data_IF_480722533948
#
_entry.id   IF_480722533948
#
_cell.length_a   1.000
_cell.length_b   1.000
_cell.length_c   1.000
_cell.angle_alpha   90.00
_cell.angle_beta   90.00
_cell.angle_gamma   90.00
#
_symmetry.space_group_name_H-M   'P 1'
#
loop_
_entity.id
_entity.type
_entity.pdbx_description
1 polymer ?
#
# COMPACT_ATOMS: atom_id res chain seq x y z
N UNK A 1 31.53 -29.78 23.47
CA UNK A 1 32.62 -29.42 23.23
C UNK A 1 32.69 -30.12 22.11
N UNK A 2 33.65 -28.90 21.37
CA UNK A 2 33.79 -28.61 20.14
C UNK A 2 34.79 -30.34 19.21
N UNK A 3 34.07 -30.82 18.24
CA UNK A 3 35.27 -31.80 17.51
C UNK A 3 35.34 -31.42 16.45
N UNK A 4 36.94 -31.88 15.94
CA UNK A 4 37.54 -31.37 15.49
C UNK A 4 38.23 -32.50 14.26
N UNK A 5 37.63 -32.92 12.93
CA UNK A 5 38.56 -33.71 11.89
C UNK A 5 38.96 -33.06 11.29
N UNK A 6 40.34 -33.54 10.89
CA UNK A 6 41.08 -33.01 9.79
C UNK A 6 40.83 -34.14 8.41
N UNK A 7 40.56 -32.90 7.29
CA UNK A 7 40.03 -33.44 6.05
C UNK A 7 41.32 -32.82 4.82
N UNK A 8 41.61 -33.94 4.69
CA UNK A 8 43.05 -33.32 3.55
C UNK A 8 43.97 -32.41 4.25
N UNK A 9 43.64 -30.85 3.78
CA UNK A 9 44.87 -29.80 3.63
C UNK A 9 43.89 -28.90 4.86
N UNK A 10 42.53 -29.39 5.23
CA UNK A 10 41.33 -28.47 6.41
C UNK A 10 41.36 -29.14 7.38
N UNK A 11 40.47 -28.56 8.16
CA UNK A 11 40.13 -29.26 9.06
C UNK A 11 38.24 -28.79 9.39
N UNK A 12 38.18 -29.85 10.01
CA UNK A 12 36.21 -30.16 10.07
C UNK A 12 35.70 -29.52 11.56
N UNK A 13 35.65 -28.39 12.00
CA UNK A 13 35.28 -28.33 13.47
C UNK A 13 33.77 -28.72 13.87
N UNK A 14 32.84 -29.34 14.87
CA UNK A 14 31.65 -29.33 14.76
C UNK A 14 31.44 -29.73 16.17
N UNK A 15 30.28 -28.27 16.26
CA UNK A 15 29.43 -28.02 17.78
C UNK A 15 28.19 -28.60 18.08
N UNK A 16 27.64 -28.94 18.67
CA UNK A 16 26.09 -29.10 19.51
C UNK A 16 25.82 -28.25 19.89
N UNK A 17 24.53 -28.09 19.32
CA UNK A 17 23.47 -26.78 20.70
C UNK A 17 22.53 -27.65 20.85
N UNK A 18 22.53 -28.84 20.85
CA UNK A 18 21.43 -29.18 21.66
C UNK A 18 20.12 -29.95 20.73
N UNK A 19 19.32 -30.44 20.52
CA UNK A 19 18.13 -30.94 20.12
C UNK A 19 17.13 -30.29 19.98
N UNK A 20 16.32 -30.50 18.53
CA UNK A 20 15.44 -29.79 18.01
C UNK A 20 14.00 -30.24 18.73
N UNK A 21 12.78 -29.92 18.29
CA UNK A 21 11.19 -30.41 18.50
C UNK A 21 11.29 -31.90 18.33
N UNK A 22 11.81 -32.36 17.39
CA UNK A 22 11.47 -34.06 17.35
C UNK A 22 12.72 -34.61 17.62
N UNK A 23 13.60 -33.62 18.42
CA UNK A 23 14.57 -34.73 19.36
C UNK A 23 15.82 -35.35 18.40
N UNK A 24 15.81 -34.77 17.03
CA UNK A 24 17.02 -34.46 16.44
C UNK A 24 18.77 -33.60 16.89
N UNK A 25 19.44 -34.42 16.94
CA UNK A 25 20.89 -33.35 17.64
C UNK A 25 21.04 -32.02 16.77
N UNK A 26 21.01 -31.08 16.89
CA UNK A 26 21.64 -29.57 16.29
C UNK A 26 22.92 -29.62 15.98
N UNK A 27 23.36 -29.70 15.00
CA UNK A 27 25.16 -29.59 14.67
C UNK A 27 25.28 -28.53 13.92
N UNK A 28 26.19 -27.52 14.11
CA UNK A 28 26.76 -26.55 13.58
C UNK A 28 28.13 -27.14 12.74
N UNK A 29 28.74 -26.99 11.72
CA UNK A 29 30.06 -27.29 11.39
C UNK A 29 30.62 -26.19 10.95
N UNK A 30 32.07 -26.07 10.96
CA UNK A 30 32.88 -24.37 10.53
C UNK A 30 34.12 -25.83 9.85
N UNK A 31 34.27 -25.14 8.51
CA UNK A 31 35.69 -25.84 7.88
C UNK A 31 36.86 -24.45 8.32
N UNK A 32 37.67 -24.91 8.48
CA UNK A 32 38.73 -23.95 8.60
C UNK A 32 40.08 -24.44 7.88
N UNK A 33 40.82 -23.57 6.80
CA UNK A 33 41.62 -23.93 6.47
C UNK A 33 43.10 -22.92 6.56
N UNK A 34 44.31 -24.05 7.13
CA UNK A 34 45.25 -23.04 8.04
C UNK A 34 45.82 -21.99 6.10
N UNK A 35 46.58 -21.04 6.58
CA UNK A 35 47.52 -20.26 5.78
C UNK A 35 48.62 -20.77 5.04
N UNK A 36 48.99 -20.82 4.02
CA UNK A 36 50.45 -21.21 3.59
C UNK A 36 51.41 -20.72 4.62
N UNK A 37 52.42 -21.68 4.77
CA UNK A 37 53.66 -21.49 5.94
C UNK A 37 53.61 -21.74 6.92
N UNK A 38 52.53 -22.02 7.43
CA UNK A 38 52.19 -22.13 9.14
C UNK A 38 52.68 -23.61 9.61
N UNK A 39 53.66 -24.18 10.94
CA UNK A 39 54.30 -25.35 10.95
C UNK A 39 53.07 -25.95 11.31
N UNK A 40 53.15 -27.40 11.74
CA UNK A 40 51.95 -28.08 12.51
C UNK A 40 51.73 -27.80 13.56
N UNK A 41 52.48 -27.27 14.34
CA UNK A 41 52.27 -26.90 16.04
C UNK A 41 51.62 -25.54 15.88
N UNK A 42 52.20 -24.59 15.22
CA UNK A 42 51.28 -23.48 14.80
C UNK A 42 49.69 -23.85 14.52
N UNK A 43 49.49 -24.81 13.28
CA UNK A 43 48.06 -25.07 12.79
C UNK A 43 47.14 -25.98 14.18
N UNK A 44 48.02 -26.35 14.86
CA UNK A 44 47.21 -26.85 15.94
C UNK A 44 46.92 -26.21 16.92
N UNK A 45 47.49 -25.41 17.52
CA UNK A 45 47.23 -24.38 18.23
C UNK A 45 45.99 -24.03 17.61
N UNK A 46 45.90 -23.06 16.38
CA UNK A 46 45.24 -22.16 15.71
C UNK A 46 44.11 -22.86 15.50
N UNK A 47 43.63 -24.40 14.95
CA UNK A 47 42.16 -24.69 15.08
C UNK A 47 41.84 -25.04 16.11
N UNK A 48 42.39 -25.45 17.39
CA UNK A 48 42.11 -24.95 18.94
C UNK A 48 41.71 -23.83 19.09
N UNK A 49 42.43 -22.83 19.16
CA UNK A 49 41.61 -21.12 19.13
C UNK A 49 40.31 -21.40 18.36
N UNK A 50 40.36 -21.14 17.24
CA UNK A 50 39.17 -21.55 16.56
C UNK A 50 37.92 -22.52 16.60
N UNK A 51 38.27 -24.13 17.81
CA UNK A 51 37.35 -24.40 17.65
C UNK A 51 36.68 -23.75 19.21
N UNK A 52 37.64 -23.15 19.91
CA UNK A 52 37.09 -22.57 21.27
C UNK A 52 36.24 -21.17 20.58
N UNK A 53 36.83 -20.63 19.97
CA UNK A 53 36.14 -19.47 19.22
C UNK A 53 34.76 -19.83 18.32
N UNK A 54 34.65 -20.89 17.93
CA UNK A 54 33.07 -21.29 17.18
C UNK A 54 32.11 -21.87 18.53
N UNK A 55 32.91 -22.68 19.11
CA UNK A 55 32.15 -23.48 20.82
C UNK A 55 31.63 -22.28 21.30
N UNK A 56 32.34 -21.38 21.38
CA UNK A 56 31.27 -20.07 22.11
C UNK A 56 30.43 -19.22 21.40
N UNK A 57 30.98 -19.15 20.51
CA UNK A 57 29.69 -18.58 19.06
C UNK A 57 28.54 -19.54 18.89
N UNK A 58 28.79 -20.82 18.50
CA UNK A 58 27.76 -21.93 19.22
C UNK A 58 26.66 -21.31 20.22
N UNK A 59 27.14 -21.43 21.35
CA UNK A 59 27.17 -21.48 22.71
C UNK A 59 25.98 -20.11 22.90
N UNK A 60 26.24 -19.14 22.64
CA UNK A 60 25.88 -17.46 22.90
C UNK A 60 25.08 -17.24 21.54
N UNK A 61 24.34 -18.20 21.03
CA UNK A 61 23.39 -18.46 19.41
C UNK A 61 24.31 -18.02 18.44
N UNK A 62 25.29 -17.72 18.14
CA UNK A 62 26.32 -16.34 17.32
C UNK A 62 26.26 -17.59 15.98
N UNK A 63 25.69 -18.75 16.08
CA UNK A 63 26.01 -19.81 14.90
C UNK A 63 24.48 -19.67 14.27
N UNK A 64 23.96 -18.93 13.85
CA UNK A 64 22.77 -19.13 13.04
C UNK A 64 23.09 -19.37 11.39
N UNK A 65 22.74 -20.38 10.38
CA UNK A 65 23.23 -20.25 9.32
C UNK A 65 22.87 -19.13 8.23
N UNK A 66 23.80 -18.22 8.74
CA UNK A 66 24.09 -16.99 7.85
C UNK A 66 24.22 -17.16 6.28
N UNK A 67 24.24 -18.36 6.12
CA UNK A 67 24.95 -18.87 4.78
C UNK A 67 23.43 -19.15 3.53
N UNK A 68 22.01 -19.04 4.58
CA UNK A 68 20.62 -18.72 3.98
C UNK A 68 20.88 -17.51 3.03
N UNK A 69 20.20 -17.41 1.96
CA UNK A 69 20.11 -16.80 0.85
C UNK A 69 18.75 -16.25 1.61
N UNK A 70 18.95 -14.67 1.17
CA UNK A 70 18.11 -13.82 1.79
C UNK A 70 16.92 -13.72 0.96
N UNK A 71 16.52 -14.70 -0.55
CA UNK A 71 15.47 -14.71 -0.57
C UNK A 71 14.62 -16.10 -0.31
N UNK A 72 15.66 -16.67 0.13
CA UNK A 72 14.85 -18.31 1.21
C UNK A 72 14.50 -18.31 2.03
N UNK A 73 15.55 -16.72 2.91
CA UNK A 73 14.97 -16.42 4.26
C UNK A 73 14.19 -15.77 4.25
N UNK A 74 13.16 -14.42 3.24
CA UNK A 74 12.21 -13.87 3.13
C UNK A 74 11.61 -14.76 3.19
N UNK A 75 11.22 -15.91 2.45
CA UNK A 75 10.23 -16.99 2.10
C UNK A 75 9.54 -17.38 3.64
N UNK A 76 10.71 -17.87 4.06
CA UNK A 76 10.50 -18.59 5.68
C UNK A 76 10.11 -17.08 6.88
N UNK A 77 10.58 -16.20 6.33
CA UNK A 77 9.99 -14.95 7.21
C UNK A 77 8.54 -14.97 7.02
N UNK A 78 8.64 -14.84 5.87
CA UNK A 78 6.58 -14.79 5.36
C UNK A 78 5.95 -15.73 6.12
N UNK A 79 6.10 -17.11 6.29
CA UNK A 79 5.61 -18.05 6.57
C UNK A 79 5.45 -18.19 8.43
N UNK A 80 6.75 -17.72 8.61
CA UNK A 80 6.57 -17.87 9.93
C UNK A 80 6.09 -16.47 10.89
N UNK A 81 6.52 -15.74 10.39
CA UNK A 81 6.39 -13.75 11.31
C UNK A 81 5.22 -13.85 10.25
N UNK A 82 5.16 -12.98 9.07
CA UNK A 82 4.68 -11.96 8.21
C UNK A 82 3.07 -12.77 8.39
N UNK A 83 2.84 -13.69 7.78
CA UNK A 83 1.45 -13.96 7.64
C UNK A 83 0.79 -14.52 9.23
N UNK A 84 1.50 -14.57 10.18
CA UNK A 84 0.96 -14.32 11.45
C UNK A 84 0.80 -13.14 11.72
N UNK A 85 1.52 -12.19 11.93
CA UNK A 85 1.70 -10.81 12.50
C UNK A 85 1.66 -9.69 11.92
N UNK A 86 1.33 -9.88 10.66
CA UNK A 86 1.56 -8.71 9.87
C UNK A 86 -0.09 -8.64 9.51
N UNK A 87 -0.72 -7.39 9.23
CA UNK A 87 -2.01 -7.46 8.12
C UNK A 87 -1.68 -8.47 6.74
N UNK A 88 -3.39 -9.24 6.35
CA UNK A 88 -2.99 -9.57 5.00
C UNK A 88 -2.70 -8.66 4.09
N UNK A 89 -3.32 -7.16 3.80
CA UNK A 89 -3.09 -6.02 2.89
C UNK A 89 -1.32 -5.72 3.01
N UNK A 90 -0.85 -5.71 4.11
CA UNK A 90 0.75 -5.73 4.15
C UNK A 90 1.50 -6.90 3.83
N UNK A 91 1.10 -8.25 3.79
CA UNK A 91 1.80 -9.64 3.24
C UNK A 91 1.76 -9.02 2.14
N UNK A 92 0.25 -9.20 1.29
CA UNK A 92 -0.09 -8.99 -0.24
C UNK A 92 0.58 -7.54 -0.83
N UNK A 93 1.13 -6.75 0.46
CA UNK A 93 1.75 -5.45 -0.13
C UNK A 93 2.99 -6.12 -0.60
N UNK A 94 3.99 -6.51 0.30
CA UNK A 94 5.01 -7.00 0.34
C UNK A 94 5.53 -8.01 -0.64
N UNK A 95 4.13 -9.00 -1.01
CA UNK A 95 4.32 -10.21 -1.54
C UNK A 95 4.34 -9.53 -3.57
N UNK A 96 3.99 -8.86 -4.00
CA UNK A 96 4.58 -7.94 -4.65
C UNK A 96 5.84 -7.33 -5.06
N UNK A 97 6.49 -7.30 -3.98
CA UNK A 97 8.29 -6.28 -4.15
C UNK A 97 8.92 -7.42 -4.21
N UNK A 98 8.42 -9.15 -4.10
CA UNK A 98 9.68 -10.02 -4.16
C UNK A 98 10.14 -10.17 -4.99
N UNK A 99 9.73 -10.20 -6.30
CA UNK A 99 10.30 -10.88 -7.93
C UNK A 99 11.44 -9.65 -7.78
N UNK A 100 11.38 -8.45 -7.91
CA UNK A 100 12.51 -7.51 -8.15
C UNK A 100 13.24 -7.93 -7.23
N UNK A 101 12.70 -7.63 -5.83
CA UNK A 101 14.17 -7.89 -4.63
C UNK A 101 14.94 -9.29 -5.27
N UNK A 102 14.37 -10.25 -4.89
CA UNK A 102 15.13 -11.74 -5.30
C UNK A 102 15.52 -11.42 -6.96
N UNK A 103 15.61 -11.03 -7.91
CA UNK A 103 16.12 -10.81 -8.60
C UNK A 103 17.62 -10.48 -8.83
N UNK A 104 17.63 -9.65 -7.88
CA UNK A 104 18.99 -8.35 -7.42
C UNK A 104 19.90 -8.75 -6.51
N UNK A 105 19.06 -9.09 -5.11
CA UNK A 105 19.70 -9.28 -3.74
C UNK A 105 19.38 -10.55 -3.97
N UNK A 106 18.29 -11.45 -3.99
CA UNK A 106 18.01 -12.59 -3.49
C UNK A 106 18.95 -13.57 -3.10
N UNK A 107 20.05 -14.30 -4.34
CA UNK A 107 20.58 -14.91 -4.26
C UNK A 107 22.11 -14.62 -3.02
N UNK A 108 22.14 -13.49 -2.58
CA UNK A 108 22.73 -12.98 -1.57
C UNK A 108 22.65 -13.70 0.04
N UNK A 109 24.05 -14.74 0.02
CA UNK A 109 23.56 -15.00 1.70
C UNK A 109 23.65 -14.24 2.68
N UNK A 110 22.97 -13.79 3.61
CA UNK A 110 22.01 -12.95 4.41
C UNK A 110 23.55 -12.11 5.50
N UNK A 111 24.08 -13.35 5.50
CA UNK A 111 26.16 -13.04 6.88
C UNK A 111 26.59 -11.92 5.48
N UNK A 112 26.43 -12.32 4.10
CA UNK A 112 27.15 -11.32 3.33
C UNK A 112 26.35 -9.78 2.31
N UNK A 113 25.29 -9.58 2.98
CA UNK A 113 24.60 -8.51 2.90
C UNK A 113 24.71 -7.45 3.14
N UNK A 114 25.55 -6.33 2.68
CA UNK A 114 26.18 -5.38 3.15
C UNK A 114 25.39 -4.13 2.42
N UNK A 115 25.52 -2.89 3.40
CA UNK A 115 24.63 -1.67 2.43
C UNK A 115 24.86 -1.32 1.47
N UNK A 116 26.04 -1.60 0.75
CA UNK A 116 26.39 -0.79 -0.66
C UNK A 116 25.36 -2.15 -1.75
N UNK A 117 25.66 -3.35 -1.41
CA UNK A 117 23.80 -3.75 -1.80
C UNK A 117 22.62 -3.54 -2.13
N UNK A 118 22.38 -2.66 -0.91
CA UNK A 118 21.07 -2.46 -0.74
C UNK A 118 20.99 -0.82 -1.82
N UNK A 119 22.20 -0.26 -1.63
CA UNK A 119 22.17 1.09 -2.21
C UNK A 119 22.62 0.82 -3.76
N UNK A 120 22.81 -0.14 -4.60
CA UNK A 120 22.99 -0.45 -5.87
C UNK A 120 21.47 -0.73 -6.06
N UNK A 121 20.90 -1.70 -5.16
CA UNK A 121 19.60 -2.48 -5.66
C UNK A 121 18.46 -1.19 -5.85
N UNK A 122 18.95 0.62 -4.59
CA UNK A 122 17.64 1.24 -5.28
C UNK A 122 18.11 2.34 -6.05
N UNK A 123 19.87 2.60 -6.31
CA UNK A 123 20.15 2.75 -8.03
C UNK A 123 19.63 2.63 -8.78
N UNK A 124 19.74 0.66 -9.12
CA UNK A 124 18.54 -0.06 -9.91
C UNK A 124 17.01 0.62 -10.23
N UNK A 125 16.48 0.30 -8.91
CA UNK A 125 15.14 0.65 -8.82
C UNK A 125 14.81 2.19 -10.20
N UNK A 126 15.83 3.25 -9.27
CA UNK A 126 15.66 4.15 -9.73
C UNK A 126 16.02 4.22 -10.95
N UNK A 127 16.60 3.63 -12.19
CA UNK A 127 16.98 4.04 -13.43
C UNK A 127 15.60 4.16 -14.05
N UNK A 128 15.48 4.75 -15.35
CA UNK A 128 14.70 4.82 -16.44
C UNK A 128 13.82 3.62 -16.96
N UNK A 129 13.24 3.29 -17.28
CA UNK A 129 12.29 1.85 -17.73
C UNK A 129 12.21 0.83 -16.89
N UNK A 130 12.44 0.98 -15.49
CA UNK A 130 12.65 0.16 -14.49
C UNK A 130 10.40 -0.32 -14.45
N UNK A 131 9.83 1.10 -14.67
CA UNK A 131 8.28 0.97 -14.54
C UNK A 131 7.33 0.08 -14.98
N UNK A 132 7.19 -0.79 -14.59
CA UNK A 132 6.53 -2.00 -15.47
C UNK A 132 4.86 -1.46 -15.69
N UNK A 133 4.47 -0.57 -15.17
CA UNK A 133 2.91 0.06 -15.42
C UNK A 133 3.28 1.06 -16.57
N UNK A 134 3.84 1.39 -17.79
CA UNK A 134 4.29 1.92 -18.49
C UNK A 134 2.60 1.74 -19.48
N UNK A 135 1.97 2.45 -19.86
CA UNK A 135 0.93 2.75 -21.05
C UNK A 135 1.33 2.56 -22.28
N UNK A 136 1.58 1.31 -23.09
CA UNK A 136 1.27 1.40 -24.45
C UNK A 136 -0.03 1.88 -24.93
N UNK A 137 0.08 3.10 -26.03
CA UNK A 137 -1.19 3.19 -26.70
C UNK A 137 -0.80 3.12 -28.33
N UNK A 138 -1.97 2.40 -29.21
CA UNK A 138 -2.02 2.55 -30.18
C UNK A 138 -1.85 3.58 -30.93
N UNK A 139 -0.47 2.98 -32.03
CA UNK A 139 -0.46 4.25 -32.77
C UNK A 139 -2.06 4.09 -34.08
N UNK A 140 -2.57 4.86 -34.52
CA UNK A 140 -3.25 4.89 -35.96
C UNK A 140 -3.12 3.70 -36.93
N UNK A 141 -2.17 3.09 -37.36
CA UNK A 141 -1.40 2.10 -38.23
C UNK A 141 -2.10 0.90 -37.89
N UNK A 142 -2.21 0.89 -36.30
CA UNK A 142 -2.53 -0.69 -35.37
C UNK A 142 -3.63 -1.31 -36.77
N UNK A 143 -4.87 -0.22 -36.68
CA UNK A 143 -5.97 -1.17 -37.24
C UNK A 143 -5.77 -1.79 -38.95
N UNK A 144 -4.76 -0.98 -39.68
CA UNK A 144 -4.18 -1.36 -40.82
C UNK A 144 -3.37 -2.32 -40.81
N UNK A 145 -2.91 -2.34 -40.02
CA UNK A 145 -1.74 -4.28 -39.53
C UNK A 145 -2.75 -5.14 -39.14
N UNK A 146 -4.17 -5.16 -38.59
CA UNK A 146 -4.87 -6.58 -38.30
C UNK A 146 -5.86 -6.39 -39.53
N UNK A 147 -5.95 -5.48 -40.35
CA UNK A 147 -6.62 -6.16 -41.83
C UNK A 147 -5.77 -6.28 -42.19
N UNK A 148 -4.36 -6.19 -42.53
CA UNK A 148 -3.48 -6.84 -43.93
C UNK A 148 -2.71 -7.83 -43.42
N UNK A 149 -3.13 -8.32 -42.16
CA UNK A 149 -3.06 -9.58 -41.27
C UNK A 149 -4.26 -10.58 -42.09
N UNK A 150 -5.23 -9.85 -42.49
CA UNK A 150 -6.73 -10.02 -42.42
C UNK A 150 -7.08 -11.26 -41.21
N UNK A 151 -6.98 -10.39 -40.71
CA UNK A 151 -7.75 -10.57 -38.82
C UNK A 151 -8.61 -9.66 -38.52
N UNK A 152 -9.61 -10.32 -37.63
CA UNK A 152 -10.85 -9.61 -36.89
C UNK A 152 -9.97 -9.24 -35.76
N UNK A 153 -10.98 -8.34 -34.98
CA UNK A 153 -10.57 -7.97 -33.43
C UNK A 153 -10.47 -9.11 -32.38
N UNK A 154 -11.82 -9.78 -33.08
CA UNK A 154 -12.25 -10.75 -32.41
C UNK A 154 -10.86 -12.51 -32.20
N UNK A 155 -10.65 -12.14 -33.55
CA UNK A 155 -9.16 -13.45 -33.71
C UNK A 155 -8.22 -12.66 -33.20
N UNK A 156 -7.80 -11.53 -33.21
CA UNK A 156 -6.57 -11.25 -32.34
C UNK A 156 -6.56 -11.47 -30.56
N UNK A 157 -7.64 -11.44 -30.23
CA UNK A 157 -8.00 -11.46 -28.49
C UNK A 157 -7.84 -12.32 -28.36
N UNK A 158 -8.30 -13.50 -29.34
CA UNK A 158 -8.28 -15.36 -28.93
C UNK A 158 -6.70 -15.34 -29.14
N UNK A 159 -5.71 -14.79 -30.10
CA UNK A 159 -4.69 -15.67 -30.06
C UNK A 159 -4.01 -14.59 -29.15
N UNK A 160 -4.56 -13.98 -28.63
CA UNK A 160 -3.45 -12.77 -27.06
C UNK A 160 -4.15 -13.33 -26.17
N UNK A 161 -4.83 -14.41 -26.29
CA UNK A 161 -5.60 -15.16 -24.69
C UNK A 161 -6.73 -13.84 -24.22
N UNK A 162 -7.34 -12.93 -24.74
CA UNK A 162 -7.59 -12.18 -24.33
C UNK A 162 -9.19 -11.80 -24.21
N UNK A 163 -9.73 -10.96 -23.37
CA UNK A 163 -12.00 -11.04 -23.21
C UNK A 163 -12.11 -10.36 -24.73
N UNK A 164 -13.05 -11.10 -25.38
CA UNK A 164 -13.34 -10.24 -26.24
C UNK A 164 -14.08 -8.85 -26.05
N UNK A 165 -13.48 -8.13 -27.52
CA UNK A 165 -13.38 -6.57 -27.51
C UNK A 165 -12.13 -6.01 -26.77
N UNK A 166 -11.32 -6.31 -26.64
CA UNK A 166 -9.99 -5.84 -25.72
C UNK A 166 -9.10 -5.04 -26.96
N UNK A 167 -9.14 -5.90 -28.23
CA UNK A 167 -8.19 -5.18 -29.26
C UNK A 167 -9.23 -4.03 -29.76
N UNK A 168 -10.82 -4.05 -29.72
CA UNK A 168 -11.72 -2.71 -30.02
C UNK A 168 -10.81 -1.55 -29.41
N UNK A 169 -10.92 -1.91 -27.90
CA UNK A 169 -10.70 -0.82 -26.68
C UNK A 169 -9.27 -0.14 -27.28
N UNK A 170 -8.21 -1.09 -27.26
CA UNK A 170 -7.01 -0.74 -27.69
C UNK A 170 -6.77 0.46 -29.05
N UNK A 171 -7.65 -0.09 -29.98
CA UNK A 171 -7.66 0.75 -31.03
C UNK A 171 -8.10 2.01 -30.46
N UNK A 172 -9.32 2.09 -29.98
CA UNK A 172 -9.98 2.90 -29.24
C UNK A 172 -9.13 3.99 -28.49
N UNK A 173 -8.05 3.59 -27.98
CA UNK A 173 -7.19 4.90 -27.15
C UNK A 173 -6.79 4.00 -25.46
N UNK A 174 -7.23 3.03 -25.56
CA UNK A 174 -7.32 2.48 -24.34
C UNK A 174 -5.61 1.83 -24.36
N UNK A 175 -4.81 1.98 -23.13
CA UNK A 175 -3.70 1.67 -23.09
C UNK A 175 -3.70 -0.21 -22.56
N UNK A 176 -2.24 -0.62 -23.47
CA UNK A 176 -1.67 -1.99 -22.51
C UNK A 176 -0.42 -1.57 -22.03
N UNK A 177 -0.40 -2.55 -20.94
CA UNK A 177 0.87 -3.12 -20.28
C UNK A 177 1.78 -3.32 -21.38
N UNK A 178 2.94 -3.16 -20.92
CA UNK A 178 4.26 -4.32 -21.74
C UNK A 178 4.34 -5.20 -22.03
N UNK A 179 4.05 -6.35 -21.51
CA UNK A 179 3.89 -7.50 -21.85
C UNK A 179 2.14 -7.87 -22.35
N UNK A 180 1.72 -6.91 -22.52
CA UNK A 180 0.36 -7.43 -23.38
C UNK A 180 0.84 -6.73 -24.65
N UNK A 181 1.21 -5.54 -25.58
CA UNK A 181 2.02 -5.18 -26.08
C UNK A 181 2.89 -5.58 -26.76
N UNK A 182 3.96 -6.45 -26.25
CA UNK A 182 4.68 -7.60 -26.99
C UNK A 182 4.01 -8.68 -26.99
N UNK A 183 2.54 -9.01 -26.61
CA UNK A 183 1.99 -10.05 -27.30
C UNK A 183 1.25 -10.26 -28.67
N UNK A 184 0.93 -8.65 -28.96
CA UNK A 184 -0.40 -8.14 -29.35
C UNK A 184 0.90 -7.96 -30.88
N UNK A 185 2.24 -7.44 -30.23
CA UNK A 185 3.22 -7.34 -31.11
C UNK A 185 3.78 -8.56 -31.91
N UNK A 186 3.75 -9.68 -31.26
CA UNK A 186 4.23 -10.98 -31.64
C UNK A 186 3.51 -11.20 -32.21
N UNK A 187 1.49 -11.79 -32.15
CA UNK A 187 0.68 -12.01 -33.11
C UNK A 187 0.59 -11.16 -34.11
N UNK A 188 1.07 -10.12 -34.11
CA UNK A 188 1.34 -9.63 -36.08
C UNK A 188 2.55 -9.63 -36.49
N UNK A 189 3.36 -10.15 -35.95
CA UNK A 189 4.96 -10.29 -36.25
C UNK A 189 5.14 -8.94 -36.77
N UNK A 190 5.08 -8.35 -35.96
CA UNK A 190 5.49 -6.57 -35.86
C UNK A 190 6.52 -6.00 -34.84
N UNK A 191 7.17 -5.07 -34.92
CA UNK A 191 8.24 -4.76 -33.91
C UNK A 191 6.81 -3.98 -33.23
N UNK A 192 7.32 -3.88 -31.72
CA UNK A 192 6.22 -3.18 -30.93
C UNK A 192 6.57 -1.49 -30.64
N UNK A 193 7.68 -1.51 -31.69
CA UNK A 193 7.83 0.65 -31.81
C UNK A 193 7.03 0.62 -32.52
N UNK A 194 6.11 -0.15 -33.84
CA UNK A 194 5.47 0.53 -35.04
C UNK A 194 4.01 0.43 -34.70
N UNK A 195 3.78 -0.39 -34.02
CA UNK A 195 2.03 -0.58 -33.78
C UNK A 195 2.12 0.39 -31.93
N UNK A 196 2.80 0.76 -31.76
CA UNK A 196 2.81 1.51 -30.11
C UNK A 196 3.70 2.33 -30.17
N UNK A 197 3.01 3.47 -29.73
CA UNK A 197 3.78 4.55 -28.55
C UNK A 197 4.76 4.24 -28.32
N UNK A 198 5.83 4.48 -28.23
CA UNK A 198 6.72 3.98 -26.88
C UNK A 198 6.81 5.04 -26.20
N UNK A 199 6.55 4.77 -24.55
CA UNK A 199 6.27 5.72 -23.44
C UNK A 199 8.04 6.29 -23.41
N UNK A 200 8.08 7.26 -23.19
CA UNK A 200 8.92 8.74 -23.19
C UNK A 200 9.60 7.23 -21.93
N UNK A 201 11.04 7.04 -22.46
CA UNK A 201 11.84 6.16 -20.92
C UNK A 201 12.07 7.04 -19.89
N UNK A 202 11.62 7.97 -19.66
CA UNK A 202 11.95 9.14 -18.56
C UNK A 202 10.93 8.49 -17.02
N UNK A 203 10.77 7.87 -17.11
CA UNK A 203 9.39 7.10 -16.09
C UNK A 203 9.91 6.39 -14.94
N UNK A 204 11.50 6.47 -14.18
CA UNK A 204 11.51 6.38 -12.71
C UNK A 204 10.66 5.45 -11.88
N UNK A 205 10.73 4.92 -10.76
CA UNK A 205 9.99 4.78 -9.77
C UNK A 205 10.16 5.68 -8.56
N UNK A 206 8.60 5.75 -8.46
CA UNK A 206 8.91 7.33 -7.09
C UNK A 206 9.17 6.86 -6.19
N UNK A 207 9.67 7.81 -5.16
CA UNK A 207 10.54 7.68 -3.86
C UNK A 207 9.72 6.97 -2.90
N UNK A 208 8.30 7.39 -3.19
CA UNK A 208 7.51 6.39 -2.53
C UNK A 208 7.58 5.01 -2.35
N UNK A 209 7.94 4.74 -3.61
CA UNK A 209 7.72 3.11 -4.13
C UNK A 209 9.15 2.47 -3.82
N UNK A 210 10.02 3.19 -4.06
CA UNK A 210 11.14 2.68 -3.38
C UNK A 210 11.80 2.99 -1.83
N UNK A 211 10.87 3.43 -1.31
CA UNK A 211 10.85 3.33 0.84
C UNK A 211 9.37 2.05 0.80
N UNK A 212 8.59 1.63 -0.11
CA UNK A 212 7.92 0.03 0.16
C UNK A 212 8.95 -0.57 0.28
N UNK A 213 10.45 -0.76 -1.00
CA UNK A 213 11.04 -1.98 -0.86
C UNK A 213 11.92 -1.72 0.36
N UNK A 214 12.21 -0.35 0.09
CA UNK A 214 13.48 -0.50 1.78
C UNK A 214 12.27 -0.88 3.13
N UNK A 215 11.47 -0.33 3.62
CA UNK A 215 10.67 -0.85 4.09
C UNK A 215 10.55 -2.91 4.14
N UNK A 216 10.26 -3.19 3.06
CA UNK A 216 9.95 -4.84 3.02
C UNK A 216 11.62 -5.22 3.44
N UNK A 217 12.24 -4.95 2.52
CA UNK A 217 13.83 -5.45 3.41
C UNK A 217 14.18 -5.29 4.20
N UNK A 218 13.99 -4.16 5.14
CA UNK A 218 14.17 -3.45 6.49
C UNK A 218 13.39 -4.45 7.84
N UNK A 219 12.60 -4.88 7.15
CA UNK A 219 11.51 -6.03 8.22
C UNK A 219 11.75 -6.93 7.88
N UNK A 220 12.14 -7.72 6.92
CA UNK A 220 13.06 -9.04 6.48
C UNK A 220 14.47 -9.20 7.72
N UNK A 221 15.27 -8.05 7.50
CA UNK A 221 16.52 -8.11 8.02
C UNK A 221 16.63 -7.70 9.47
N UNK A 222 15.53 -7.11 9.79
CA UNK A 222 15.21 -6.36 11.48
C UNK A 222 14.67 -7.80 11.89
N UNK A 223 14.26 -8.77 11.90
CA UNK A 223 13.74 -9.98 11.85
C UNK A 223 15.08 -10.94 11.45
N UNK A 224 15.51 -10.79 10.61
CA UNK A 224 17.00 -11.48 10.67
C UNK A 224 17.60 -11.19 12.37
N UNK A 225 17.91 -10.53 12.87
CA UNK A 225 18.85 -9.91 13.77
C UNK A 225 17.95 -10.82 15.01
N UNK A 226 16.93 -10.03 14.68
CA UNK A 226 16.09 -10.40 16.22
C UNK A 226 15.93 -12.05 15.97
N UNK A 227 16.07 -13.19 15.50
CA UNK A 227 16.64 -14.09 15.38
C UNK A 227 17.68 -14.84 15.21
N UNK A 228 18.41 -13.86 15.46
CA UNK A 228 20.02 -14.16 15.45
C UNK A 228 20.51 -14.31 14.06
N UNK A 229 19.55 -14.72 12.94
CA UNK A 229 20.60 -15.31 11.90
C UNK A 229 21.73 -14.36 11.45
N UNK A 230 21.54 -13.06 11.61
CA UNK A 230 23.03 -11.80 11.60
C UNK A 230 22.85 -11.27 12.90
N UNK A 231 23.95 -10.62 12.71
CA UNK A 231 24.17 -9.72 14.12
C UNK A 231 24.13 -8.14 13.57
N UNK A 232 24.78 -8.30 12.22
CA UNK A 232 24.28 -6.89 12.28
C UNK A 232 23.70 -6.18 11.42
N UNK A 233 22.85 -4.77 11.15
CA UNK A 233 21.63 -5.10 10.75
C UNK A 233 22.30 -3.54 9.36
N UNK A 234 21.99 -4.21 8.14
CA UNK A 234 22.67 -3.29 7.38
C UNK A 234 21.82 -2.09 7.01
N UNK A 235 20.45 -2.25 6.54
CA UNK A 235 19.83 -1.04 6.61
C UNK A 235 20.04 -0.28 7.69
N UNK A 236 20.89 -0.08 8.58
CA UNK A 236 20.96 0.98 9.54
C UNK A 236 21.98 1.95 9.17
N UNK A 237 22.99 1.71 8.09
CA UNK A 237 23.94 2.60 7.48
C UNK A 237 23.25 3.20 6.37
N UNK A 238 22.41 2.78 6.11
CA UNK A 238 21.41 3.00 4.20
C UNK A 238 20.43 4.20 4.73
N UNK A 239 20.49 5.30 4.20
CA UNK A 239 19.55 6.06 4.12
C UNK A 239 18.27 5.58 2.95
N UNK A 240 17.46 5.54 3.77
CA UNK A 240 15.94 5.35 2.66
C UNK A 240 15.57 6.34 1.53
N UNK A 241 15.17 5.55 0.49
CA UNK A 241 14.62 6.65 -0.57
C UNK A 241 13.92 7.81 0.03
N UNK A 242 14.54 9.48 -0.73
CA UNK A 242 13.76 10.43 -0.46
C UNK A 242 12.74 10.55 -0.96
N UNK A 243 11.39 11.18 -0.41
CA UNK A 243 10.10 11.03 -0.99
C UNK A 243 10.24 12.76 -1.34
N UNK A 244 9.65 12.72 -2.51
CA UNK A 244 8.76 14.40 -2.72
C UNK A 244 7.22 14.15 -2.27
N UNK A 245 7.20 15.11 -1.31
CA UNK A 245 5.87 15.74 -0.37
C UNK A 245 5.25 16.28 -1.83
N UNK A 246 3.73 15.34 -1.95
CA UNK A 246 2.64 16.11 -2.97
C UNK A 246 2.11 16.52 -2.21
N UNK A 247 1.55 18.20 -2.69
CA UNK A 247 0.43 18.54 -1.93
C UNK A 247 -0.74 17.51 -1.94
N UNK A 248 -1.73 17.60 -0.69
CA UNK A 248 -2.61 16.72 -0.81
C UNK A 248 -4.28 17.84 -1.84
N UNK A 249 -4.47 16.93 -2.44
CA UNK A 249 -5.44 17.74 -3.50
C UNK A 249 -6.84 18.21 -2.97
N UNK A 250 -7.38 18.68 -3.07
CA UNK A 250 -8.95 19.22 -1.98
C UNK A 250 -9.84 20.30 -3.16
N UNK A 251 -11.10 19.70 -3.18
CA UNK A 251 -11.82 20.56 -3.31
C UNK A 251 -12.50 21.69 -2.71
N UNK A 252 -12.58 22.93 -3.62
CA UNK A 252 -13.32 24.63 -2.85
C UNK A 252 -14.35 24.47 -2.76
N UNK A 253 -15.36 25.24 -1.93
CA UNK A 253 -16.46 25.29 -1.63
C UNK A 253 -17.62 24.96 -2.92
N UNK A 254 -17.22 25.85 -4.10
CA UNK A 254 -17.61 26.21 -4.86
C UNK A 254 -17.56 24.79 -6.30
N UNK A 255 -16.63 24.10 -6.33
CA UNK A 255 -16.11 22.86 -6.36
C UNK A 255 -17.06 21.79 -6.23
N UNK A 256 -17.42 21.66 -4.59
CA UNK A 256 -17.77 20.60 -3.80
C UNK A 256 -19.24 20.87 -4.20
N UNK A 257 -19.96 22.41 -4.32
CA UNK A 257 -21.25 22.48 -4.73
C UNK A 257 -21.48 22.15 -6.06
N UNK A 258 -20.54 22.13 -7.12
CA UNK A 258 -20.67 21.39 -8.27
C UNK A 258 -20.45 20.21 -8.75
N UNK A 259 -19.86 19.42 -7.36
CA UNK A 259 -19.63 17.93 -7.61
C UNK A 259 -20.98 17.41 -7.35
N UNK A 260 -21.73 18.22 -6.41
CA UNK A 260 -22.91 17.62 -5.68
C UNK A 260 -23.89 17.80 -6.21
N UNK A 261 -24.24 18.88 -7.46
CA UNK A 261 -25.15 19.14 -8.82
C UNK A 261 -24.73 17.63 -9.47
N UNK A 262 -23.48 17.10 -10.31
CA UNK A 262 -23.70 16.54 -11.23
C UNK A 262 -24.19 15.00 -10.26
N UNK A 263 -23.49 14.82 -9.04
CA UNK A 263 -23.92 13.41 -8.36
C UNK A 263 -25.43 13.09 -8.82
N UNK A 264 -26.56 14.23 -8.76
CA UNK A 264 -27.54 14.23 -9.34
C UNK A 264 -28.00 13.21 -10.10
N UNK A 265 -26.97 13.16 -11.23
CA UNK A 265 -27.41 12.37 -12.45
C UNK A 265 -26.98 10.85 -12.38
N UNK A 266 -26.52 10.72 -11.01
CA UNK A 266 -25.85 9.10 -10.91
C UNK A 266 -26.61 8.54 -10.24
N UNK A 267 -26.07 7.05 -10.32
CA UNK A 267 -27.00 6.02 -9.36
C UNK A 267 -27.34 6.39 -8.08
N UNK A 268 -28.00 6.30 -7.27
CA UNK A 268 -28.47 6.01 -6.06
C UNK A 268 -27.33 5.78 -4.77
N UNK A 269 -27.05 4.60 -5.41
CA UNK A 269 -25.81 4.07 -4.44
C UNK A 269 -24.34 5.06 -4.29
N UNK A 270 -23.88 5.77 -5.53
CA UNK A 270 -23.12 6.61 -5.47
C UNK A 270 -23.34 7.63 -4.94
N UNK A 271 -24.22 8.31 -5.79
CA UNK A 271 -24.62 9.74 -4.68
C UNK A 271 -24.82 9.24 -3.39
N UNK A 272 -25.11 8.56 -2.60
CA UNK A 272 -25.24 8.38 -1.37
C UNK A 272 -23.92 8.14 -0.70
N UNK A 273 -23.13 7.18 -1.51
CA UNK A 273 -21.83 7.15 -0.82
C UNK A 273 -20.68 8.31 -0.99
N UNK A 274 -20.95 9.11 -1.97
CA UNK A 274 -19.52 10.18 -2.28
C UNK A 274 -19.71 11.45 -1.20
N UNK A 275 -21.63 11.51 -1.28
CA UNK A 275 -21.89 12.71 -0.56
C UNK A 275 -21.93 12.22 0.83
N UNK A 276 -22.00 10.86 1.48
CA UNK A 276 -21.36 10.50 2.58
C UNK A 276 -19.90 10.94 3.19
N UNK A 277 -19.27 10.78 2.13
CA UNK A 277 -17.66 10.75 2.49
C UNK A 277 -17.45 12.13 2.47
N UNK A 278 -18.06 13.37 1.50
CA UNK A 278 -17.70 14.79 1.83
C UNK A 278 -18.31 14.61 2.96
N UNK A 279 -19.30 14.62 3.79
CA UNK A 279 -19.71 14.99 4.92
C UNK A 279 -19.03 14.37 6.08
N UNK A 280 -18.40 12.95 6.09
CA UNK A 280 -18.02 12.45 7.44
C UNK A 280 -16.71 12.21 7.33
N UNK A 281 -16.05 12.65 6.35
CA UNK A 281 -14.60 11.98 5.90
C UNK A 281 -13.92 11.07 6.19
N UNK A 282 -14.67 9.99 6.19
CA UNK A 282 -14.63 8.74 5.99
C UNK A 282 -13.46 7.84 5.48
N UNK A 283 -12.91 6.83 5.30
CA UNK A 283 -11.95 6.24 4.76
C UNK A 283 -12.82 5.96 3.79
N UNK A 284 -12.88 5.25 2.77
CA UNK A 284 -12.99 4.35 1.07
C UNK A 284 -13.56 3.02 2.47
N UNK A 285 -12.32 2.34 3.11
CA UNK A 285 -12.26 1.18 3.61
C UNK A 285 -13.32 1.26 5.01
N UNK A 286 -13.60 2.50 5.58
CA UNK A 286 -14.58 2.59 7.02
C UNK A 286 -15.68 2.48 6.13
N UNK A 287 -16.12 3.08 5.12
CA UNK A 287 -17.75 3.34 4.53
C UNK A 287 -18.36 1.99 3.88
N UNK A 288 -17.33 1.32 3.03
CA UNK A 288 -17.43 -0.21 3.30
C UNK A 288 -17.49 -0.69 4.02
N UNK A 289 -17.07 -0.84 5.08
CA UNK A 289 -17.44 -1.82 6.00
C UNK A 289 -18.34 -0.95 7.34
N UNK A 290 -19.59 0.06 6.94
CA UNK A 290 -20.66 -0.06 7.74
C UNK A 290 -21.65 -0.62 7.67
N UNK A 291 -22.12 -0.67 8.35
CA UNK A 291 -23.54 -1.77 8.69
C UNK A 291 -24.91 -0.78 9.15
N UNK A 292 -25.67 -1.39 8.93
CA UNK A 292 -27.05 -0.72 9.17
C UNK A 292 -27.22 -0.40 10.97
N UNK A 293 -26.59 -1.71 11.87
CA UNK A 293 -26.41 -1.36 13.14
C UNK A 293 -25.29 -0.33 13.67
N UNK A 294 -24.83 0.14 13.04
CA UNK A 294 -24.06 1.06 13.10
C UNK A 294 -24.30 2.59 13.33
N UNK A 295 -25.23 2.29 12.89
CA UNK A 295 -26.35 4.18 12.73
C UNK A 295 -27.34 3.97 13.80
N UNK A 296 -27.52 4.91 14.69
CA UNK A 296 -28.37 5.35 15.19
C UNK A 296 -29.24 6.70 14.53
N UNK A 297 -30.97 6.05 14.15
CA UNK A 297 -31.01 7.43 13.36
C UNK A 297 -32.12 8.32 14.20
N UNK A 298 -32.27 7.91 15.62
CA UNK A 298 -33.19 9.08 16.65
C UNK A 298 -31.99 9.97 17.36
N UNK A 299 -30.49 9.31 17.35
CA UNK A 299 -29.80 10.31 18.29
C UNK A 299 -28.80 11.10 17.01
N UNK A 300 -28.79 10.31 15.58
CA UNK A 300 -28.27 10.59 14.45
C UNK A 300 -26.83 10.77 14.62
N UNK A 301 -26.67 9.09 15.03
CA UNK A 301 -24.93 8.92 15.55
C UNK A 301 -24.26 8.12 14.49
N UNK A 302 -23.21 7.74 14.44
CA UNK A 302 -23.03 7.07 13.29
C UNK A 302 -21.42 6.31 14.23
N UNK A 303 -21.28 5.08 14.47
CA UNK A 303 -20.32 4.35 14.81
C UNK A 303 -19.66 3.62 14.08
N UNK A 304 -18.02 4.02 14.17
CA UNK A 304 -16.86 3.60 12.89
C UNK A 304 -16.10 2.55 13.57
N UNK A 305 -16.31 0.93 13.25
CA UNK A 305 -15.79 -0.28 14.29
C UNK A 305 -15.41 -0.62 13.31
N UNK A 306 -15.18 -1.17 12.30
CA UNK A 306 -14.86 -1.82 11.09
C UNK A 306 -14.16 -1.14 9.51
N UNK A 307 -13.60 -1.94 8.71
CA UNK A 307 -13.61 -1.65 7.67
C UNK A 307 -13.50 -2.56 6.31
N UNK A 308 -13.95 -2.58 5.23
CA UNK A 308 -13.91 -3.70 4.45
C UNK A 308 -12.80 -3.69 3.19
N UNK A 309 -12.31 -4.66 3.12
CA UNK A 309 -10.70 -4.89 2.58
C UNK A 309 -10.92 -5.88 1.38
N UNK A 310 -10.16 -5.61 0.20
CA UNK A 310 -9.70 -6.83 -0.85
C UNK A 310 -8.11 -7.16 -0.79
N UNK A 311 -8.15 -8.26 -0.59
CA UNK A 311 -6.47 -8.58 -0.94
C UNK A 311 -7.06 -9.79 -2.32
N UNK A 312 -6.45 -10.16 -3.56
CA UNK A 312 -6.21 -10.50 -4.27
C UNK A 312 -6.05 -12.58 -3.41
N UNK A 313 -6.75 -13.48 -3.99
CA UNK A 313 -6.84 -14.58 -3.72
C UNK A 313 -7.31 -14.92 -1.92
N UNK A 314 -7.82 -13.96 -1.61
CA UNK A 314 -8.53 -13.81 0.29
C UNK A 314 -9.84 -13.29 -0.11
N UNK A 315 -9.98 -12.29 -1.40
CA UNK A 315 -11.05 -11.71 -1.68
C UNK A 315 -11.67 -10.25 -0.93
N UNK A 316 -13.18 -9.92 -0.31
CA UNK A 316 -13.30 -9.53 0.45
C UNK A 316 -13.28 -9.66 1.61
N UNK A 317 -12.99 -8.91 2.91
CA UNK A 317 -13.15 -9.18 4.01
C UNK A 317 -13.14 -7.95 5.21
N UNK A 318 -13.91 -8.71 6.24
CA UNK A 318 -13.57 -7.53 7.23
C UNK A 318 -12.62 -7.45 8.50
N UNK A 319 -11.79 -6.64 8.56
CA UNK A 319 -11.13 -6.10 9.59
C UNK A 319 -11.16 -5.19 10.28
N UNK A 320 -10.77 -5.08 11.60
CA UNK A 320 -11.04 -3.95 12.58
C UNK A 320 -10.42 -2.72 12.39
N UNK A 321 -10.90 -1.67 12.74
CA UNK A 321 -10.02 -0.63 12.24
C UNK A 321 -8.96 -0.77 13.15
N UNK A 322 -8.38 -0.15 12.38
CA UNK A 322 -6.22 0.21 12.53
C UNK A 322 -5.77 0.43 13.71
N UNK A 323 -6.18 1.21 14.93
CA UNK A 323 -5.70 1.65 16.02
C UNK A 323 -7.12 2.07 16.79
N UNK A 324 -6.67 1.93 18.12
CA UNK A 324 -8.20 2.66 18.59
C UNK A 324 -8.70 4.08 18.09
N UNK A 325 -7.99 4.68 18.02
CA UNK A 325 -8.67 6.15 17.20
C UNK A 325 -9.08 5.86 16.50
N UNK A 326 -9.04 5.23 15.88
CA UNK A 326 -9.53 4.53 14.27
C UNK A 326 -11.22 4.69 14.87
N UNK A 327 -11.54 4.06 15.79
CA UNK A 327 -12.80 3.63 16.55
C UNK A 327 -13.36 5.20 17.05
N UNK A 328 -14.92 5.47 16.54
CA UNK A 328 -14.96 6.72 16.72
C UNK A 328 -16.84 6.76 16.30
N UNK A 329 -17.65 7.99 17.30
CA UNK A 329 -18.54 8.49 17.02
C UNK A 329 -18.68 9.88 15.62
N UNK A 330 -19.24 9.88 14.74
CA UNK A 330 -19.53 11.08 14.48
C UNK A 330 -21.30 11.22 14.37
N UNK A 331 -21.41 12.52 14.52
CA UNK A 331 -22.77 13.42 14.78
C UNK A 331 -23.00 13.10 12.80
N UNK A 332 -24.04 12.73 12.30
CA UNK A 332 -24.44 12.88 11.15
C UNK A 332 -25.28 14.24 11.02
N UNK A 333 -25.31 14.94 9.81
CA UNK A 333 -25.99 15.80 9.72
C UNK A 333 -27.77 15.39 8.65
N UNK A 334 -28.65 16.24 8.97
CA UNK A 334 -30.13 15.73 8.67
C UNK A 334 -30.21 15.35 7.38
N UNK A 335 -29.53 16.18 6.22
CA UNK A 335 -29.09 15.77 5.04
C UNK A 335 -28.28 14.71 4.61
N UNK A 336 -27.67 14.10 5.08
CA UNK A 336 -26.90 12.67 5.58
C UNK A 336 -27.68 11.49 6.07
N UNK A 337 -29.00 11.51 7.09
CA UNK A 337 -29.69 11.22 7.35
C UNK A 337 -30.71 10.62 6.72
N UNK A 338 -31.10 12.06 5.82
CA UNK A 338 -32.12 11.51 4.76
C UNK A 338 -31.63 10.65 3.84
N UNK A 339 -30.38 11.05 3.08
CA UNK A 339 -29.99 9.77 2.23
C UNK A 339 -29.65 8.59 2.42
N UNK A 340 -29.30 8.40 3.57
CA UNK A 340 -29.51 6.82 4.13
C UNK A 340 -30.70 5.87 4.63
N UNK A 341 -31.92 6.86 4.95
CA UNK A 341 -32.59 6.90 5.14
C UNK A 341 -33.57 5.87 3.41
N UNK A 342 -33.14 7.04 2.47
CA UNK A 342 -33.75 6.63 1.17
C UNK A 342 -32.77 5.33 0.45
N UNK A 343 -31.95 5.70 0.79
CA UNK A 343 -30.69 4.06 0.37
C UNK A 343 -31.16 3.05 1.04
N UNK A 344 -31.73 3.26 2.16
CA UNK A 344 -32.30 2.16 3.08
C UNK A 344 -33.07 1.19 2.77
N UNK A 345 -34.14 2.56 1.96
CA UNK A 345 -35.72 2.19 1.52
C UNK A 345 -35.04 1.09 -0.02
N UNK A 346 -34.39 2.04 -0.60
CA UNK A 346 -34.30 1.23 -2.13
C UNK A 346 -33.66 -0.21 -2.25
N UNK A 347 -32.69 -0.32 -0.87
CA UNK A 347 -32.23 -1.69 -0.24
C UNK A 347 -33.05 -2.70 -0.30
N UNK A 348 -33.94 -2.38 1.15
CA UNK A 348 -34.90 -2.99 1.00
C UNK A 348 -36.15 -3.39 -0.50
N UNK A 349 -36.43 -2.47 -1.12
CA UNK A 349 -37.14 -3.02 -2.74
C UNK A 349 -36.46 -3.85 -3.03
N UNK A 350 -34.80 -3.73 -3.43
CA UNK A 350 -33.55 -4.86 -4.17
C UNK A 350 -33.95 -5.94 -3.11
N UNK A 351 -34.30 -5.96 -2.24
CA UNK A 351 -33.95 -7.31 -1.55
C UNK A 351 -35.64 -8.02 -1.54
N UNK A 352 -36.14 -7.43 -1.30
CA UNK A 352 -37.66 -8.15 -1.54
C UNK A 352 -37.84 -9.03 -2.96
N UNK A 353 -37.25 -8.07 -4.13
CA UNK A 353 -37.25 -8.15 -5.51
C UNK A 353 -36.81 -9.46 -5.57
N UNK A 354 -35.76 -9.65 -4.71
CA UNK A 354 -34.14 -10.88 -5.37
C UNK A 354 -34.91 -12.03 -4.64
N UNK A 355 -35.68 -11.57 -3.32
CA UNK A 355 -35.61 -12.91 -2.16
C UNK A 355 -34.78 -14.02 -1.43
N UNK A 356 -35.11 -15.20 -2.21
CA UNK A 356 -33.96 -16.03 -1.81
C UNK A 356 -32.35 -15.95 -2.65
N UNK A 357 -32.46 -14.61 -3.53
CA UNK A 357 -30.84 -14.53 -4.32
C UNK A 357 -30.27 -13.55 -3.04
N UNK A 358 -31.07 -13.30 -2.29
CA UNK A 358 -30.25 -11.99 -1.88
C UNK A 358 -29.21 -12.84 -0.82
N UNK A 359 -28.30 -11.83 -0.43
CA UNK A 359 -27.17 -12.58 0.78
C UNK A 359 -26.87 -11.27 1.55
N UNK A 360 -27.47 -11.93 2.55
CA UNK A 360 -27.76 -11.10 4.02
C UNK A 360 -26.50 -10.85 4.90
N UNK A 361 -25.61 -9.31 4.66
CA UNK A 361 -24.43 -9.46 5.38
C UNK A 361 -24.66 -7.57 6.28
N UNK A 362 -25.92 -7.67 6.23
CA UNK A 362 -26.29 -5.81 7.35
C UNK A 362 -25.68 -4.81 6.91
N UNK A 363 -24.71 -4.84 5.22
CA UNK A 363 -23.93 -3.77 5.01
C UNK A 363 -25.04 -2.63 4.61
N UNK A 364 -24.18 -1.34 4.66
CA UNK A 364 -25.25 -0.44 3.96
C UNK A 364 -24.60 -0.09 2.76
N UNK A 365 -23.84 -0.68 2.28
CA UNK A 365 -22.86 -0.67 0.48
C UNK A 365 -23.25 -1.68 0.12
N UNK A 366 -24.19 -2.77 -0.81
CA UNK A 366 -23.82 -3.81 -1.27
C UNK A 366 -24.05 -3.77 -2.95
N UNK A 367 -23.28 -5.04 -3.47
CA UNK A 367 -23.24 -5.16 -4.57
C UNK A 367 -25.57 -5.31 -4.92
N UNK A 368 -25.59 -5.77 -6.25
CA UNK A 368 -27.10 -5.92 -6.63
C UNK A 368 -27.86 -7.30 -5.65
N UNK A 369 -26.79 -8.08 -5.35
CA UNK A 369 -27.01 -9.80 -4.45
C UNK A 369 -26.95 -9.33 -3.57
N UNK A 370 -26.85 -8.34 -2.36
CA UNK A 370 -26.71 -7.96 -1.06
C UNK A 370 -24.68 -8.23 -0.67
N UNK A 371 -24.24 -8.82 -1.64
CA UNK A 371 -22.71 -9.11 -1.10
C UNK A 371 -22.21 -7.66 -0.82
N UNK A 372 -20.84 -7.73 -0.16
CA UNK A 372 -20.12 -6.91 -0.13
C UNK A 372 -19.62 -6.00 -1.20
N UNK A 373 -19.28 -4.47 -1.60
CA UNK A 373 -18.52 -4.15 -2.51
C UNK A 373 -17.17 -4.61 -2.48
N UNK A 374 -16.59 -4.60 -3.45
CA UNK A 374 -15.17 -4.45 -3.72
C UNK A 374 -14.96 -3.23 -3.54
N UNK A 375 -13.57 -2.87 -2.63
CA UNK A 375 -13.39 -1.43 -2.77
C UNK A 375 -12.72 -0.89 -3.76
N UNK A 376 -12.00 -1.64 -4.41
CA UNK A 376 -11.53 -1.04 -5.91
C UNK A 376 -12.59 -0.61 -6.98
N UNK A 377 -13.67 -1.28 -6.41
CA UNK A 377 -14.67 -0.75 -7.90
C UNK A 377 -15.39 0.58 -7.21
N UNK A 378 -15.49 0.87 -6.22
CA UNK A 378 -15.53 2.09 -6.06
C UNK A 378 -14.71 3.55 -6.04
N UNK A 379 -13.23 3.01 -5.80
CA UNK A 379 -12.18 4.09 -6.74
C UNK A 379 -12.57 4.31 -8.07
N UNK A 380 -12.26 2.89 -9.06
CA UNK A 380 -12.97 2.87 -10.26
C UNK A 380 -14.18 3.36 -11.16
N UNK A 381 -15.56 3.23 -10.13
CA UNK A 381 -16.39 4.32 -10.28
C UNK A 381 -15.87 5.38 -10.21
N UNK A 382 -15.72 6.02 -9.06
CA UNK A 382 -15.50 7.55 -8.88
C UNK A 382 -14.19 8.37 -10.12
N UNK A 383 -13.36 7.31 -10.33
CA UNK A 383 -12.28 7.47 -10.92
C UNK A 383 -13.28 8.17 -12.74
N UNK A 384 -14.06 6.95 -12.96
CA UNK A 384 -14.45 7.47 -14.24
C UNK A 384 -15.69 8.41 -14.38
N UNK A 385 -16.33 8.47 -12.86
CA UNK A 385 -17.22 9.95 -12.95
C UNK A 385 -16.53 11.22 -13.00
N UNK A 386 -15.44 11.29 -12.60
CA UNK A 386 -14.49 12.18 -12.29
C UNK A 386 -13.98 12.94 -14.00
N UNK A 387 -13.65 11.71 -14.45
CA UNK A 387 -12.69 11.85 -16.21
C UNK A 387 -13.86 11.97 -17.24
N UNK A 388 -15.05 11.66 -16.86
CA UNK A 388 -16.23 12.38 -17.68
C UNK A 388 -17.42 13.39 -17.33
N UNK A 389 -16.74 13.99 -16.13
CA UNK A 389 -17.35 15.26 -15.70
C UNK A 389 -16.23 16.19 -15.48
N UNK A 390 -16.36 17.41 -15.37
CA UNK A 390 -15.87 18.58 -15.51
C UNK A 390 -15.22 19.14 -13.82
N UNK A 391 -15.40 18.31 -12.94
CA UNK A 391 -14.88 18.58 -11.75
C UNK A 391 -13.34 18.61 -11.70
N UNK A 392 -12.36 19.07 -11.04
CA UNK A 392 -10.92 18.92 -10.91
C UNK A 392 -10.36 17.27 -10.30
N UNK A 393 -9.51 17.15 -11.18
CA UNK A 393 -8.84 15.57 -10.79
C UNK A 393 -8.82 15.06 -9.75
N UNK A 394 -9.45 14.57 -8.89
CA UNK A 394 -9.61 14.45 -7.65
C UNK A 394 -9.74 12.52 -7.41
N UNK A 395 -9.21 12.09 -6.23
CA UNK A 395 -9.58 10.64 -5.78
C UNK A 395 -10.79 10.58 -4.58
N UNK A 396 -11.24 9.47 -4.72
CA UNK A 396 -11.70 9.20 -3.16
C UNK A 396 -11.60 9.34 -1.93
N UNK A 397 -10.13 9.21 -2.05
CA UNK A 397 -9.05 10.22 -0.81
C UNK A 397 -9.30 11.74 -0.50
N UNK A 398 -9.25 12.18 -1.51
CA UNK A 398 -9.27 13.57 -1.54
C UNK A 398 -10.66 14.39 -1.36
N UNK A 399 -11.81 13.59 -0.79
CA UNK A 399 -13.00 13.80 -0.58
C UNK A 399 -13.01 14.16 0.78
N UNK A 400 -11.78 13.25 1.68
CA UNK A 400 -11.52 13.23 3.33
C UNK A 400 -10.98 14.74 3.38
N UNK A 401 -9.81 14.74 2.38
CA UNK A 401 -8.75 15.84 2.53
C UNK A 401 -9.68 17.23 2.75
N UNK A 402 -10.52 17.18 1.18
CA UNK A 402 -11.97 18.41 1.22
C UNK A 402 -12.48 18.39 2.27
N UNK A 403 -13.00 17.25 3.06
CA UNK A 403 -14.41 17.53 4.71
C UNK A 403 -13.10 18.40 5.59
N UNK A 404 -11.67 18.05 5.72
CA UNK A 404 -11.38 18.27 6.68
C UNK A 404 -10.77 19.83 6.58
N UNK A 405 -10.18 19.90 5.42
CA UNK A 405 -10.07 21.45 4.76
C UNK A 405 -10.68 22.67 5.00
N UNK A 406 -12.49 21.95 4.52
CA UNK A 406 -13.36 22.82 4.74
C UNK A 406 -13.49 22.92 6.34
N UNK A 407 -13.64 22.14 7.25
CA UNK A 407 -13.99 22.21 8.58
C UNK A 407 -12.72 23.28 9.30
N UNK A 408 -11.68 22.92 8.85
CA UNK A 408 -10.73 24.39 9.19
C UNK A 408 -11.04 25.50 8.98
N UNK A 409 -11.41 25.65 7.50
CA UNK A 409 -11.66 27.16 6.80
C UNK A 409 -13.03 27.57 7.79
N UNK A 410 -13.92 26.70 8.27
CA UNK A 410 -14.84 27.38 8.98
C UNK A 410 -14.40 27.16 11.01
N UNK A 411 -13.01 27.38 11.02
CA UNK A 411 -12.95 27.12 12.46
C UNK A 411 -12.76 26.47 13.37
N UNK A 412 -12.78 25.05 12.68
CA UNK A 412 -13.02 24.04 13.59
C UNK A 412 -11.16 23.87 13.99
N UNK A 413 -11.27 23.73 15.14
CA UNK A 413 -9.95 23.51 15.85
C UNK A 413 -9.15 22.19 15.27
N UNK A 414 -8.19 22.09 15.37
CA UNK A 414 -7.53 20.92 14.90
C UNK A 414 -7.30 19.87 14.98
N UNK A 415 -7.53 19.70 16.66
CA UNK A 415 -7.57 18.61 17.19
C UNK A 415 -9.14 18.10 17.24
N UNK A 416 -10.37 18.74 16.83
CA UNK A 416 -11.33 18.29 16.83
C UNK A 416 -11.28 17.73 15.14
N UNK A 417 -11.00 18.52 13.96
CA UNK A 417 -10.87 17.62 12.65
C UNK A 417 -10.07 16.34 13.26
N UNK A 418 -8.80 16.07 14.02
CA UNK A 418 -8.14 15.29 13.68
C UNK A 418 -8.90 14.13 15.00
N UNK A 419 -9.67 14.51 15.93
CA UNK A 419 -10.36 13.18 16.00
C UNK A 419 -11.64 12.36 14.99
N UNK A 420 -12.37 13.48 14.95
CA UNK A 420 -13.52 13.71 13.65
C UNK A 420 -13.20 12.27 12.60
N UNK A 421 -11.72 12.90 12.05
CA UNK A 421 -10.66 12.00 10.92
C UNK A 421 -10.17 10.74 11.63
N UNK A 422 -10.11 10.42 12.81
CA UNK A 422 -9.93 9.26 13.64
C UNK A 422 -8.56 9.38 12.86
N UNK A 423 -7.72 10.49 12.95
CA UNK A 423 -5.59 10.37 13.19
C UNK A 423 -5.11 9.75 14.17
N UNK A 424 -4.30 9.10 13.83
CA UNK A 424 -3.85 8.51 14.51
C UNK A 424 -2.68 9.61 15.51
N UNK A 425 -2.25 10.40 15.33
CA UNK A 425 -1.47 11.95 15.14
C UNK A 425 -2.06 13.26 14.99
N UNK A 426 -2.30 14.22 16.03
CA UNK A 426 -2.42 15.46 15.27
C UNK A 426 -1.62 16.27 14.52
N UNK A 427 -0.24 15.79 14.49
CA UNK A 427 0.71 15.84 13.72
C UNK A 427 0.31 15.62 12.00
N UNK A 428 -0.85 14.93 11.84
CA UNK A 428 -0.94 14.47 10.67
C UNK A 428 -1.78 15.24 9.83
N UNK A 429 -2.75 16.03 10.97
CA UNK A 429 -3.71 16.78 10.67
C UNK A 429 -2.78 17.96 10.33
N UNK A 430 -2.42 18.62 11.09
CA UNK A 430 -1.58 20.43 11.01
C UNK A 430 -0.45 19.97 9.42
N UNK A 431 0.63 18.73 9.67
CA UNK A 431 1.13 18.69 8.41
C UNK A 431 0.22 19.08 7.10
N UNK A 432 -0.85 17.77 7.65
CA UNK A 432 -1.61 18.35 5.87
C UNK A 432 -2.27 19.39 5.68
N UNK A 433 -2.66 20.23 6.66
CA UNK A 433 -3.26 21.18 6.32
C UNK A 433 -2.89 22.24 6.92
N UNK A 434 -1.54 22.54 6.72
CA UNK A 434 -0.88 23.88 7.06
C UNK A 434 -0.83 25.36 6.76
N UNK A 435 -1.52 25.23 4.89
CA UNK A 435 -1.74 26.06 4.18
C UNK A 435 -3.24 26.82 4.52
N UNK A 436 -4.53 25.77 4.90
CA UNK A 436 -5.53 26.48 5.17
C UNK A 436 -5.18 26.91 7.04
N UNK A 437 -4.27 26.55 7.51
CA UNK A 437 -3.90 26.84 9.14
C UNK A 437 -3.54 28.45 9.01
N UNK A 438 -2.99 28.95 8.13
CA UNK A 438 -2.07 30.33 7.97
C UNK A 438 -3.39 31.21 7.52
N UNK A 439 -4.53 30.71 7.03
CA UNK A 439 -5.50 31.86 7.04
C UNK A 439 -6.94 31.72 8.06
N UNK A 440 -6.59 30.84 8.40
CA UNK A 440 -7.27 30.63 9.88
C UNK A 440 -5.96 31.90 10.96
N UNK A 441 -5.15 31.92 10.58
CA UNK A 441 -4.39 32.85 12.03
C UNK A 441 -4.54 34.04 11.59
N UNK A 442 -4.67 34.42 10.21
CA UNK A 442 -4.61 35.67 9.92
C UNK A 442 -6.17 36.37 10.01
N UNK A 443 -7.07 35.27 10.13
CA UNK A 443 -8.58 35.57 10.63
C UNK A 443 -8.09 35.71 11.82
N UNK A 444 -8.06 35.15 12.89
CA UNK A 444 -7.82 34.85 14.26
C UNK A 444 -6.62 36.28 14.65
N UNK A 445 -5.79 36.72 13.78
CA UNK A 445 -5.32 38.06 14.21
C UNK A 445 -6.34 39.54 13.95
N UNK A 446 -7.06 39.59 12.55
CA UNK A 446 -8.00 40.43 12.51
C UNK A 446 -9.08 40.35 13.86
N UNK A 447 -9.33 39.33 13.90
CA UNK A 447 -11.11 38.95 14.83
C UNK A 447 -10.17 39.51 16.64
N UNK A 448 -8.91 39.37 17.01
CA UNK A 448 -8.32 39.88 17.94
C UNK A 448 -8.20 41.26 17.89
N UNK A 449 -7.76 41.93 16.67
CA UNK A 449 -7.51 43.49 16.69
C UNK A 449 -8.83 43.91 16.94
N UNK A 450 -9.92 43.49 16.12
CA UNK A 450 -11.37 43.90 16.54
C UNK A 450 -11.78 43.98 17.43
N UNK A 451 -11.37 42.38 18.70
CA UNK A 451 -12.23 42.76 19.87
C UNK A 451 -11.22 43.75 20.85
N UNK A 452 -10.13 44.05 20.75
CA UNK A 452 -9.02 44.73 21.57
C UNK A 452 -9.82 46.54 21.12
N UNK A 453 -10.20 46.67 20.20
CA UNK A 453 -10.52 48.00 19.14
C UNK A 453 -11.54 48.51 19.85
N UNK A 454 -12.78 47.10 19.80
CA UNK A 454 -14.01 47.06 20.70
C UNK A 454 -14.15 47.93 22.04
N UNK A 455 -13.36 47.06 23.00
CA UNK A 455 -12.87 47.39 24.14
C UNK A 455 -11.97 48.74 24.65
N UNK A 456 -11.34 49.23 23.47
CA UNK A 456 -10.95 49.85 23.69
C UNK A 456 -11.75 51.69 23.68
N UNK A 457 -12.84 51.18 22.34
CA UNK A 457 -13.74 52.12 22.41
C UNK A 457 -14.81 52.22 23.24
N UNK A 458 -14.97 51.10 23.99
CA UNK A 458 -16.05 51.08 24.60
C UNK A 458 -15.58 51.79 26.48
N UNK A 459 -14.32 51.69 26.72
CA UNK A 459 -13.60 52.45 27.76
C UNK A 459 -13.97 53.94 27.49
N UNK A 460 -13.87 54.09 26.01
CA UNK A 460 -13.83 55.37 26.06
C UNK A 460 -15.47 56.30 25.98
N UNK A 461 -16.62 55.62 25.67
CA UNK A 461 -17.37 56.27 25.72
C UNK A 461 -18.26 56.11 27.09
N UNK A 462 -17.96 55.75 27.91
CA UNK A 462 -18.17 55.55 29.53
C UNK A 462 -17.46 56.20 30.39
N UNK A 463 -16.92 57.95 29.99
CA UNK A 463 -16.26 59.00 30.69
C UNK A 463 -17.18 59.93 30.72
#
# INVERSE_FOLDING_TARGET
>A
MATIQKRGTSYKITVSSGYDLSGKQIRHTMTWTPPDGMTNKQIQKEVNRQAVLFEEKVRTGQVLDGNIQFADFAELWFKEYAEKQLRPTTVAGYRKLTGRTYAVIGHIPLAKLQPHHLMSFYDTLAQPGVRANQSYHAKPKLKEFIERASLTTVAVDKLCGWTRGRTSKVINGAGLRHKNATLLAAALHQPITRLFEVPKQESCLSGNTLQHYHRFISSVLSTAVQWQVIFSYPCERVAPPKRKRKEAQYLTLEQVAHLLELLQKEPEDMRCMITLLLYTGLRRSELLGLEWKDIDFQAGLLSIRRTSQYVAGKGIFTDETKTYHSRRVLKLTDTALTLLRQHHAVQMQNRLRLGDRWQEHDRIFTRWDGTPINPNSLTHRFHTFIHHTDPPPVTVHSLRHTNATLLIAEGAGVKAVSSHLGHSSIGITADLYAHSLQSVEAAAAEALENTLTQAVCSRRVGV
#
